data_IF_725824603527
#
_entry.id   IF_725824603527
#
_cell.length_a   1.000
_cell.length_b   1.000
_cell.length_c   1.000
_cell.angle_alpha   90.00
_cell.angle_beta   90.00
_cell.angle_gamma   90.00
#
_symmetry.space_group_name_H-M   'P 1'
#
loop_
_entity.id
_entity.type
_entity.pdbx_description
1 polymer ?
#
# COMPACT_ATOMS: atom_id res chain seq x y z
N UNK A 1 -7.65 -31.55 0.49
CA UNK A 1 -8.22 -30.59 0.47
C UNK A 1 -7.15 -29.69 0.48
N UNK A 2 -7.84 -28.21 -0.25
CA UNK A 2 -7.03 -27.15 -0.27
C UNK A 2 -6.72 -26.31 1.32
N UNK A 3 -5.64 -26.06 1.64
CA UNK A 3 -5.58 -24.82 2.76
C UNK A 3 -6.32 -23.41 2.82
N UNK A 4 -7.26 -22.94 3.75
CA UNK A 4 -7.60 -21.73 3.73
C UNK A 4 -6.62 -21.10 3.82
N UNK A 5 -6.47 -19.42 3.71
CA UNK A 5 -5.63 -18.59 4.25
C UNK A 5 -5.23 -18.74 5.54
N UNK A 6 -6.34 -18.65 6.67
CA UNK A 6 -5.93 -19.03 7.79
C UNK A 6 -5.06 -19.51 8.48
N UNK A 7 -5.07 -20.87 7.41
CA UNK A 7 -4.13 -21.90 8.12
C UNK A 7 -3.28 -21.66 7.75
N UNK A 8 -3.00 -21.33 6.54
CA UNK A 8 -1.54 -21.01 5.83
C UNK A 8 -0.96 -19.71 6.77
N UNK A 9 -1.60 -18.72 7.17
CA UNK A 9 -1.28 -17.76 7.88
C UNK A 9 -0.89 -18.22 9.12
N UNK A 10 -1.86 -19.10 10.10
CA UNK A 10 -1.44 -20.01 11.26
C UNK A 10 0.26 -20.14 10.96
N UNK A 11 0.62 -20.77 10.55
CA UNK A 11 1.86 -22.10 10.05
C UNK A 11 3.32 -20.80 10.23
N UNK A 12 2.69 -20.15 9.10
CA UNK A 12 4.26 -18.73 9.52
C UNK A 12 3.88 -17.25 10.23
N UNK A 13 3.08 -17.92 11.28
CA UNK A 13 3.10 -16.63 12.51
C UNK A 13 4.33 -16.60 13.63
N UNK A 14 5.32 -16.02 13.42
CA UNK A 14 6.01 -15.96 13.86
C UNK A 14 5.83 -15.10 15.44
N UNK A 15 6.12 -15.84 16.23
CA UNK A 15 6.25 -15.10 17.72
C UNK A 15 7.41 -15.31 18.16
N UNK A 16 7.57 -13.90 19.01
CA UNK A 16 9.09 -13.38 19.61
C UNK A 16 8.54 -12.87 21.03
N UNK A 17 9.47 -12.95 21.77
CA UNK A 17 9.25 -12.47 23.22
C UNK A 17 9.51 -10.98 22.76
N UNK A 18 8.91 -9.85 23.24
CA UNK A 18 9.72 -8.43 23.37
C UNK A 18 10.55 -8.40 24.47
N UNK A 19 11.37 -7.32 24.85
CA UNK A 19 12.18 -7.27 26.12
C UNK A 19 11.88 -7.15 27.48
N UNK A 20 10.37 -6.99 27.39
CA UNK A 20 9.46 -7.25 28.95
C UNK A 20 9.07 -8.38 29.02
N UNK A 21 9.12 -9.40 27.84
CA UNK A 21 9.23 -11.07 28.21
C UNK A 21 7.59 -11.10 27.82
N UNK A 22 6.98 -10.22 27.00
CA UNK A 22 5.34 -10.52 26.26
C UNK A 22 5.62 -10.91 25.20
N UNK A 23 4.71 -11.80 24.55
CA UNK A 23 4.66 -12.61 24.04
C UNK A 23 4.04 -11.73 22.44
N UNK A 24 4.89 -11.41 21.97
CA UNK A 24 4.46 -10.42 20.47
C UNK A 24 4.19 -10.69 19.53
N UNK A 25 2.64 -11.00 18.79
CA UNK A 25 2.62 -11.66 17.54
C UNK A 25 3.21 -10.46 16.54
N UNK A 26 4.08 -10.78 15.86
CA UNK A 26 4.69 -9.88 14.32
C UNK A 26 3.17 -9.76 13.54
N UNK A 27 2.60 -8.65 13.99
CA UNK A 27 1.86 -8.62 12.83
C UNK A 27 2.20 -7.44 11.35
N UNK A 28 3.94 -7.08 11.47
CA UNK A 28 4.75 -7.06 10.97
C UNK A 28 4.81 -7.28 9.22
N UNK A 29 3.47 -6.98 8.47
CA UNK A 29 3.64 -6.71 7.01
C UNK A 29 3.81 -8.08 6.24
N UNK A 30 3.29 -9.02 6.35
CA UNK A 30 3.23 -10.16 5.37
C UNK A 30 4.48 -10.09 3.80
N UNK A 31 5.33 -9.48 4.66
CA UNK A 31 6.50 -9.43 3.29
C UNK A 31 7.16 -10.58 3.15
N UNK A 32 6.70 -12.41 3.63
CA UNK A 32 7.50 -13.31 3.82
C UNK A 32 7.16 -13.79 2.75
N UNK A 33 8.25 -13.87 1.67
CA UNK A 33 8.06 -14.95 0.57
C UNK A 33 7.08 -16.27 1.11
N UNK A 34 7.72 -17.12 1.97
CA UNK A 34 7.32 -18.29 2.83
C UNK A 34 6.02 -18.71 2.76
N UNK A 35 4.78 -16.81 3.32
CA UNK A 35 3.54 -17.49 2.93
C UNK A 35 3.25 -17.75 1.53
N UNK A 36 3.60 -17.92 0.36
CA UNK A 36 3.34 -18.19 -0.91
C UNK A 36 4.27 -19.53 -1.14
N UNK A 37 4.75 -19.87 -0.47
CA UNK A 37 5.60 -21.06 -0.59
C UNK A 37 4.44 -22.48 -0.60
N UNK A 38 3.31 -22.34 0.08
CA UNK A 38 2.16 -23.60 0.35
C UNK A 38 1.55 -23.38 -0.68
N UNK A 39 1.20 -22.22 -1.85
CA UNK A 39 0.09 -21.76 -2.46
C UNK A 39 1.21 -22.00 -3.96
N UNK A 40 0.35 -22.97 -4.59
CA UNK A 40 0.88 -23.37 -5.92
C UNK A 40 0.16 -22.96 -7.32
N UNK A 41 -1.25 -22.87 -7.07
CA UNK A 41 -2.39 -22.29 -7.96
C UNK A 41 -3.10 -21.57 -7.26
N UNK A 42 -3.35 -20.41 -8.09
CA UNK A 42 -4.42 -19.55 -7.44
C UNK A 42 -5.13 -19.36 -8.72
N UNK A 43 -6.70 -18.97 -8.07
CA UNK A 43 -8.10 -19.13 -8.69
C UNK A 43 -8.02 -17.96 -8.96
N UNK A 44 -9.28 -17.63 -9.78
CA UNK A 44 -10.37 -16.97 -9.93
C UNK A 44 -11.28 -17.47 -10.81
N UNK A 45 -12.35 -16.47 -10.97
CA UNK A 45 -13.85 -16.52 -11.40
C UNK A 45 -13.41 -16.76 -12.90
N UNK A 46 -12.72 -16.21 -13.75
CA UNK A 46 -11.81 -15.95 -14.84
C UNK A 46 -11.03 -17.29 -14.98
N UNK A 47 -10.71 -17.63 -14.14
CA UNK A 47 -9.37 -18.83 -14.21
C UNK A 47 -9.44 -19.58 -13.21
N UNK A 48 -10.70 -20.92 -13.62
CA UNK A 48 -11.02 -21.71 -13.02
C UNK A 48 -9.97 -23.04 -12.34
N UNK A 49 -9.51 -23.28 -14.26
CA UNK A 49 -8.52 -23.98 -13.61
C UNK A 49 -7.07 -23.72 -12.79
N UNK A 50 -7.17 -22.34 -12.20
CA UNK A 50 -6.28 -21.90 -11.55
C UNK A 50 -4.79 -21.28 -12.76
N UNK A 51 -4.32 -20.77 -11.85
CA UNK A 51 -3.01 -20.09 -12.55
C UNK A 51 -1.76 -20.47 -11.64
N UNK A 52 -0.52 -21.22 -12.18
CA UNK A 52 0.11 -21.70 -11.72
C UNK A 52 1.54 -20.07 -11.17
N UNK A 53 1.20 -20.19 -9.77
CA UNK A 53 2.28 -18.49 -9.50
C UNK A 53 3.86 -19.28 -8.99
N UNK A 54 4.48 -18.30 -9.31
CA UNK A 54 6.03 -18.07 -9.69
C UNK A 54 6.52 -17.57 -8.28
N UNK A 55 7.26 -17.68 -7.75
CA UNK A 55 8.26 -16.45 -6.85
C UNK A 55 8.16 -15.14 -7.66
N UNK A 56 8.18 -14.72 -9.45
CA UNK A 56 7.77 -13.90 -10.16
C UNK A 56 7.12 -13.13 -9.84
N UNK A 57 5.62 -14.14 -9.45
CA UNK A 57 4.62 -13.37 -9.63
C UNK A 57 4.07 -12.72 -8.39
N UNK A 58 4.55 -13.43 -6.97
CA UNK A 58 4.54 -13.47 -5.70
C UNK A 58 5.83 -11.64 -5.32
N UNK A 59 6.40 -11.90 -6.36
CA UNK A 59 7.73 -10.59 -5.45
C UNK A 59 7.01 -9.19 -6.29
N UNK A 60 6.24 -9.41 -7.72
CA UNK A 60 5.60 -8.38 -8.21
C UNK A 60 4.59 -7.80 -7.37
N UNK A 61 3.74 -8.56 -6.87
CA UNK A 61 2.65 -8.35 -6.22
C UNK A 61 2.76 -7.68 -4.53
N UNK A 62 3.95 -8.44 -4.14
CA UNK A 62 4.09 -7.60 -2.37
C UNK A 62 5.23 -6.51 -3.11
N UNK A 63 5.48 -6.16 -4.27
CA UNK A 63 5.91 -4.72 -4.61
C UNK A 63 4.92 -4.02 -4.69
N UNK A 64 3.69 -4.01 -5.52
CA UNK A 64 2.56 -2.94 -5.67
C UNK A 64 1.96 -2.80 -4.06
N UNK A 65 1.55 -3.70 -3.84
CA UNK A 65 1.26 -4.09 -1.97
C UNK A 65 2.56 -2.76 -1.29
N UNK A 66 3.42 -2.87 -1.30
CA UNK A 66 4.45 -2.37 -0.64
C UNK A 66 4.36 -0.84 -0.91
N UNK A 67 3.80 -0.44 -1.92
CA UNK A 67 3.88 0.86 -1.88
C UNK A 67 2.39 1.27 -2.27
N UNK A 68 1.32 0.95 -1.97
CA UNK A 68 -0.16 0.86 -1.19
C UNK A 68 0.11 0.87 0.40
N UNK A 69 1.04 -0.21 0.72
CA UNK A 69 0.95 0.23 2.52
C UNK A 69 2.11 1.43 2.94
N UNK A 70 2.90 2.05 2.28
CA UNK A 70 3.69 3.47 2.31
C UNK A 70 3.01 4.64 1.77
N UNK A 71 1.60 4.44 1.45
CA UNK A 71 0.82 5.56 0.89
C UNK A 71 0.90 5.89 -0.32
N UNK A 72 1.74 5.43 -0.85
CA UNK A 72 2.27 5.54 -2.52
C UNK A 72 1.76 4.76 -3.80
N UNK A 73 2.13 4.91 -5.29
CA UNK A 73 1.36 4.42 -6.11
C UNK A 73 2.56 3.79 -7.21
N UNK A 74 2.33 2.62 -7.63
CA UNK A 74 3.80 2.43 -8.32
C UNK A 74 3.44 2.71 -9.46
N UNK A 75 3.99 3.19 -9.86
CA UNK A 75 4.42 3.77 -11.69
C UNK A 75 5.51 3.09 -12.33
N UNK A 76 5.88 2.05 -11.88
CA UNK A 76 7.59 1.58 -12.84
C UNK A 76 6.87 0.71 -14.18
N UNK A 77 7.40 1.40 -15.35
CA UNK A 77 7.68 0.75 -16.42
C UNK A 77 8.31 -0.93 -16.06
N UNK A 78 7.31 -1.05 -16.89
CA UNK A 78 7.61 -3.17 -17.77
C UNK A 78 9.51 -2.90 -17.81
N UNK A 79 9.75 -1.92 -18.49
CA UNK A 79 11.34 -2.39 -18.33
C UNK A 79 12.22 -2.14 -17.32
N UNK A 80 11.61 -1.11 -16.10
CA UNK A 80 12.29 -1.11 -14.45
C UNK A 80 12.33 -2.06 -13.90
N UNK A 81 10.89 -2.87 -14.44
CA UNK A 81 10.51 -4.17 -13.66
C UNK A 81 11.38 -5.49 -13.94
N UNK A 82 11.45 -5.25 -15.24
CA UNK A 82 12.27 -6.23 -16.62
C UNK A 82 13.91 -6.29 -15.87
N UNK A 83 14.64 -5.20 -15.68
CA UNK A 83 15.95 -4.93 -14.90
C UNK A 83 16.26 -5.26 -13.30
N UNK A 84 15.11 -4.90 -12.38
CA UNK A 84 15.59 -5.04 -11.37
C UNK A 84 15.00 -6.81 -11.33
N UNK A 85 13.90 -7.42 -11.67
CA UNK A 85 14.24 -9.53 -11.71
C UNK A 85 14.79 -9.50 -12.91
N UNK A 86 16.13 -9.33 -13.51
CA UNK A 86 16.87 -9.80 -14.50
C UNK A 86 16.08 -10.50 -15.61
N UNK A 87 14.94 -10.39 -16.12
CA UNK A 87 14.06 -10.68 -16.68
C UNK A 87 13.83 -9.83 -18.40
N UNK A 88 12.75 -10.13 -19.05
CA UNK A 88 12.40 -9.42 -20.11
C UNK A 88 11.07 -8.70 -19.71
N UNK A 89 11.01 -7.12 -20.06
CA UNK A 89 9.80 -7.02 -20.12
C UNK A 89 8.20 -7.54 -20.59
N UNK A 90 8.61 -8.22 -21.98
CA UNK A 90 7.58 -9.27 -22.27
C UNK A 90 6.95 -10.53 -20.98
N UNK A 91 7.97 -10.68 -20.26
CA UNK A 91 7.64 -11.69 -18.85
C UNK A 91 7.02 -10.88 -17.85
N UNK A 92 7.76 -10.10 -17.47
CA UNK A 92 7.13 -8.98 -16.66
C UNK A 92 5.37 -8.52 -17.16
N UNK A 93 5.40 -8.24 -18.73
CA UNK A 93 3.81 -7.77 -18.91
C UNK A 93 3.08 -9.51 -18.45
N UNK A 94 3.62 -10.50 -18.90
CA UNK A 94 2.71 -11.42 -18.85
C UNK A 94 2.51 -12.15 -17.33
N UNK A 95 3.45 -11.84 -16.42
CA UNK A 95 3.03 -11.86 -15.20
C UNK A 95 2.58 -10.69 -14.43
N UNK A 96 2.43 -9.89 -14.73
CA UNK A 96 1.23 -8.71 -14.77
C UNK A 96 -0.10 -9.20 -14.53
N UNK A 97 -0.13 -9.54 -16.23
CA UNK A 97 -1.81 -10.24 -17.05
C UNK A 97 -1.92 -11.33 -16.45
N UNK A 98 -1.12 -12.27 -15.67
CA UNK A 98 -1.87 -13.26 -15.16
C UNK A 98 -2.10 -12.92 -13.70
N UNK A 99 -1.88 -12.15 -12.83
CA UNK A 99 -2.30 -11.36 -11.58
C UNK A 99 -3.67 -10.79 -12.08
N UNK A 100 -3.58 -10.19 -13.22
CA UNK A 100 -4.70 -9.02 -13.35
C UNK A 100 -6.05 -10.10 -13.58
N UNK A 101 -5.64 -11.79 -14.43
CA UNK A 101 -6.92 -12.37 -14.49
C UNK A 101 -7.53 -13.16 -13.03
N UNK A 102 -6.05 -12.96 -12.22
CA UNK A 102 -6.64 -13.30 -10.69
C UNK A 102 -7.25 -12.64 -10.09
N UNK A 103 -7.88 -11.37 -10.51
CA UNK A 103 -8.31 -10.17 -9.73
C UNK A 103 -7.30 -9.26 -8.71
N UNK A 104 -6.05 -9.96 -8.66
CA UNK A 104 -5.24 -9.75 -7.75
C UNK A 104 -4.23 -8.25 -8.50
N UNK A 105 -4.26 -7.63 -9.06
CA UNK A 105 -3.50 -6.26 -9.79
C UNK A 105 -4.76 -5.79 -10.50
N UNK A 106 -5.12 -4.51 -10.78
CA UNK A 106 -5.56 -3.32 -10.87
C UNK A 106 -4.52 -2.13 -11.97
N UNK A 107 -4.63 -2.50 -13.32
CA UNK A 107 -3.84 -1.17 -14.00
C UNK A 107 -4.72 -0.62 -14.87
N UNK A 108 -4.35 0.57 -14.54
CA UNK A 108 -4.65 2.15 -14.81
C UNK A 108 -3.66 2.80 -15.51
N UNK A 109 -4.13 3.56 -16.64
CA UNK A 109 -3.12 4.45 -17.67
C UNK A 109 -2.42 5.93 -16.02
N UNK A 110 -1.50 6.48 -16.61
CA UNK A 110 -0.80 6.96 -15.44
C UNK A 110 -1.58 8.37 -15.44
N UNK A 111 -1.80 8.88 -14.54
CA UNK A 111 -2.21 10.55 -14.56
C UNK A 111 -2.33 11.49 -15.24
N UNK A 112 -0.30 11.68 -15.90
CA UNK A 112 -0.30 12.53 -16.36
C UNK A 112 0.01 11.82 -18.02
N UNK A 113 -0.57 12.00 -18.74
CA UNK A 113 -1.00 11.62 -20.23
C UNK A 113 0.22 11.44 -21.55
N UNK A 114 1.34 12.29 -20.93
CA UNK A 114 2.51 11.91 -21.61
C UNK A 114 3.43 10.96 -20.86
N UNK A 115 3.07 10.47 -19.64
CA UNK A 115 3.71 9.29 -19.25
C UNK A 115 3.32 7.34 -19.68
N UNK A 116 3.95 7.11 -20.31
CA UNK A 116 3.55 5.69 -20.72
C UNK A 116 3.90 4.76 -19.59
N UNK A 117 3.88 4.83 -18.26
CA UNK A 117 3.93 3.67 -17.33
C UNK A 117 2.20 3.61 -16.89
N UNK A 118 2.32 2.14 -15.98
CA UNK A 118 0.65 1.73 -15.47
C UNK A 118 0.97 2.69 -14.11
N UNK A 119 -0.23 2.93 -13.60
CA UNK A 119 -0.55 2.73 -12.02
C UNK A 119 -0.93 1.17 -12.02
N UNK A 120 -0.38 0.71 -10.56
CA UNK A 120 -0.61 -0.66 -10.42
C UNK A 120 -1.10 -0.89 -9.21
N UNK A 121 -2.20 -1.11 -8.85
CA UNK A 121 -3.03 -1.23 -7.63
C UNK A 121 -3.38 -2.63 -7.47
N UNK A 122 -2.66 -2.88 -6.51
CA UNK A 122 -2.76 -4.82 -5.72
C UNK A 122 -3.73 -4.91 -4.74
N UNK A 123 -4.21 -5.71 -5.25
CA UNK A 123 -6.22 -6.14 -3.97
C UNK A 123 -5.76 -6.83 -3.23
N UNK A 124 -6.53 -7.40 -2.30
CA UNK A 124 -6.17 -7.96 -1.05
C UNK A 124 -6.70 -9.57 -1.92
N UNK A 125 -5.49 -10.89 -1.51
CA UNK A 125 -5.84 -11.94 -1.45
C UNK A 125 -6.91 -12.56 -0.38
N UNK A 126 -7.91 -13.04 -1.17
CA UNK A 126 -8.79 -13.92 -0.08
C UNK A 126 -8.74 -15.35 -0.74
N UNK A 127 -9.22 -15.94 0.33
CA UNK A 127 -9.62 -17.39 0.07
C UNK A 127 -10.02 -18.12 -0.81
N UNK A 128 -11.52 -17.21 -1.81
CA UNK A 128 -11.28 -17.63 -2.81
C UNK A 128 -10.64 -17.41 -3.99
N UNK A 129 -9.26 -16.90 -3.48
CA UNK A 129 -8.25 -17.45 -4.47
C UNK A 129 -7.50 -18.62 -4.42
N UNK A 130 -7.08 -19.10 -3.19
CA UNK A 130 -6.41 -20.69 -2.68
C UNK A 130 -7.27 -21.67 -2.72
N UNK A 131 -8.84 -21.81 -2.51
CA UNK A 131 -9.77 -22.38 -2.64
C UNK A 131 -9.95 -23.16 -4.47
N UNK A 132 -10.16 -24.05 -5.20
CA UNK A 132 -10.59 -23.92 -6.24
C UNK A 132 -11.81 -23.93 -6.09
N UNK A 133 -12.37 -23.94 -6.79
CA UNK A 133 -13.86 -23.51 -7.06
C UNK A 133 -14.44 -24.60 -6.45
N UNK A 134 -14.10 -25.97 -7.32
CA UNK A 134 -15.29 -27.23 -7.18
C UNK A 134 -15.05 -27.41 -5.51
N UNK A 135 -14.00 -26.83 -4.94
CA UNK A 135 -13.97 -27.15 -3.36
C UNK A 135 -14.45 -25.51 -2.81
N UNK A 136 -14.75 -24.47 -3.32
CA UNK A 136 -15.44 -23.54 -2.01
C UNK A 136 -16.70 -23.92 -1.63
N UNK A 137 -17.08 -23.75 -0.12
CA UNK A 137 -17.95 -24.37 0.44
C UNK A 137 -19.35 -23.38 -0.38
N UNK A 138 -20.49 -23.89 -0.81
CA UNK A 138 -21.33 -22.91 -1.63
C UNK A 138 -21.94 -22.31 0.10
N UNK A 139 -21.71 -20.86 -1.17
CA UNK A 139 -22.24 -19.83 -0.24
C UNK A 139 -23.90 -19.66 0.51
N UNK A 140 -24.03 -19.22 1.16
CA UNK A 140 -25.53 -19.46 1.69
C UNK A 140 -26.40 -18.72 0.70
N UNK A 141 -27.35 -19.10 0.10
CA UNK A 141 -27.92 -18.28 -0.92
C UNK A 141 -29.18 -17.50 -0.15
N UNK A 142 -28.19 -16.45 0.59
CA UNK A 142 -29.22 -15.67 0.91
C UNK A 142 -30.46 -14.81 -0.44
N UNK A 143 -31.74 -15.51 -0.91
CA UNK A 143 -32.69 -14.93 -1.77
C UNK A 143 -32.73 -13.78 -1.07
N UNK A 144 -32.79 -12.91 -1.38
CA UNK A 144 -33.71 -11.60 -0.81
C UNK A 144 -33.76 -10.82 -2.80
N UNK A 145 -35.45 -11.43 -3.28
CA UNK A 145 -36.22 -10.87 -3.94
C UNK A 145 -36.47 -9.14 -3.38
N UNK A 146 -36.20 -8.20 -3.54
CA UNK A 146 -37.33 -7.33 -3.80
C UNK A 146 -36.51 -6.14 -4.13
N UNK A 147 -36.67 -5.53 -4.85
CA UNK A 147 -36.46 -4.32 -5.70
C UNK A 147 -38.09 -3.08 -4.99
N UNK A 148 -37.94 -2.25 -4.51
CA UNK A 148 -38.55 -1.10 -4.54
C UNK A 148 -37.64 0.19 -5.02
N UNK A 149 -38.49 1.34 -5.90
CA UNK A 149 -37.68 2.54 -6.37
C UNK A 149 -37.93 3.11 -5.19
N UNK A 150 -37.57 4.77 -5.18
CA UNK A 150 -37.44 5.50 -4.02
C UNK A 150 -38.51 6.43 -3.84
N UNK A 151 -38.20 6.71 -2.52
CA UNK A 151 -38.13 8.53 -2.29
C UNK A 151 -38.61 8.36 -0.60
N UNK A 152 -38.44 9.70 0.44
CA UNK A 152 -37.59 10.71 -0.24
C UNK A 152 -37.19 10.45 1.32
N UNK A 153 -35.62 11.61 1.64
CA UNK A 153 -34.99 12.37 2.80
C UNK A 153 -35.40 12.25 3.86
N UNK A 154 -34.94 12.28 4.86
CA UNK A 154 -34.16 12.91 6.25
C UNK A 154 -33.50 12.94 6.78
N UNK A 155 -32.79 14.13 6.34
CA UNK A 155 -31.09 14.58 7.06
C UNK A 155 -31.20 14.88 8.53
N UNK A 156 -30.35 14.39 8.91
CA UNK A 156 -29.72 14.60 10.46
C UNK A 156 -28.08 15.21 9.70
N UNK A 157 -27.53 16.19 9.87
CA UNK A 157 -26.66 16.97 10.29
C UNK A 157 -25.89 16.75 10.93
N UNK A 158 -24.55 16.07 10.83
CA UNK A 158 -23.39 16.59 12.15
C UNK A 158 -22.25 17.24 11.27
N UNK A 159 -22.05 18.45 11.22
CA UNK A 159 -20.80 19.49 11.13
C UNK A 159 -19.64 19.02 11.80
N UNK A 160 -19.00 18.38 10.69
CA UNK A 160 -17.29 18.43 11.12
C UNK A 160 -16.88 19.48 10.09
N UNK A 161 -16.29 20.44 10.23
CA UNK A 161 -15.66 21.73 9.43
C UNK A 161 -14.85 21.19 8.80
N UNK A 162 -15.08 20.68 7.23
CA UNK A 162 -13.58 20.55 6.45
C UNK A 162 -13.15 21.83 5.66
N UNK A 163 -12.21 22.54 6.14
CA UNK A 163 -11.75 23.80 5.68
C UNK A 163 -11.39 23.35 3.95
N UNK A 164 -11.99 24.66 2.91
CA UNK A 164 -12.10 24.04 1.80
C UNK A 164 -10.34 24.31 1.34
N UNK A 165 -10.01 23.22 1.40
CA UNK A 165 -8.10 22.72 0.63
C UNK A 165 -7.97 23.92 -0.44
N UNK A 166 -7.06 24.86 0.23
CA UNK A 166 -6.57 25.78 -0.77
C UNK A 166 -5.28 25.39 -1.20
N UNK A 167 -5.15 25.96 -2.93
CA UNK A 167 -4.23 25.56 -3.12
C UNK A 167 -3.08 26.06 -2.34
N UNK A 168 -2.63 26.77 -1.87
CA UNK A 168 -1.17 26.82 -0.51
C UNK A 168 -0.84 26.03 0.19
N UNK A 169 -2.31 25.23 1.20
CA UNK A 169 -2.41 24.13 1.38
C UNK A 169 -1.54 22.85 0.91
N UNK A 170 -2.13 22.59 -0.36
CA UNK A 170 -1.84 21.69 -1.33
C UNK A 170 -0.38 21.56 -1.08
N UNK A 171 0.58 22.99 -1.63
CA UNK A 171 1.42 22.94 -1.54
C UNK A 171 2.43 22.48 -0.68
N UNK A 172 1.58 23.20 0.47
CA UNK A 172 2.39 22.78 1.47
C UNK A 172 2.48 20.76 2.15
N UNK A 173 1.47 20.77 1.54
CA UNK A 173 0.94 19.29 1.90
C UNK A 173 2.11 18.68 1.25
N UNK A 174 2.45 18.94 -0.45
CA UNK A 174 3.37 18.17 -0.81
C UNK A 174 5.08 18.39 -0.35
N UNK A 175 5.16 19.94 0.17
CA UNK A 175 6.16 19.78 0.95
C UNK A 175 6.54 19.53 2.16
N UNK A 176 5.13 18.79 2.84
CA UNK A 176 5.13 17.76 4.29
C UNK A 176 5.81 17.00 3.80
N UNK A 177 5.08 16.05 2.71
CA UNK A 177 5.49 14.58 2.07
C UNK A 177 7.01 14.35 1.58
N UNK A 178 7.94 15.35 1.12
CA UNK A 178 8.91 15.74 0.69
C UNK A 178 9.62 15.86 1.98
N UNK A 179 9.35 16.86 2.93
CA UNK A 179 10.56 16.46 4.14
C UNK A 179 9.96 14.95 4.83
N UNK A 180 8.77 14.13 4.99
CA UNK A 180 9.07 12.96 5.39
C UNK A 180 9.87 11.84 4.85
N UNK A 181 9.49 11.74 3.41
CA UNK A 181 10.53 11.01 3.06
C UNK A 181 12.08 11.36 2.83
N UNK A 182 12.68 12.43 3.29
CA UNK A 182 13.68 12.93 3.62
C UNK A 182 14.41 12.94 5.41
N UNK A 183 13.43 12.26 6.60
CA UNK A 183 13.94 12.36 7.31
C UNK A 183 14.49 11.65 8.09
N UNK A 184 15.16 10.54 7.37
CA UNK A 184 16.20 9.72 7.12
C UNK A 184 17.77 10.60 7.17
N UNK A 185 17.51 11.77 6.19
CA UNK A 185 18.60 12.57 5.83
C UNK A 185 18.94 13.39 6.64
N UNK A 186 18.11 13.72 7.71
CA UNK A 186 18.20 14.60 9.05
C UNK A 186 19.42 14.47 9.66
N UNK A 187 20.07 15.48 9.87
CA UNK A 187 21.57 15.48 10.92
C UNK A 187 20.91 15.32 12.62
N UNK A 188 21.46 14.94 13.48
CA UNK A 188 21.10 14.87 14.60
C UNK A 188 21.16 16.31 15.62
N UNK A 189 21.64 16.98 14.63
CA UNK A 189 22.17 18.57 15.55
C UNK A 189 21.42 19.13 14.56
N UNK A 190 20.49 18.67 13.57
CA UNK A 190 20.18 19.95 12.60
C UNK A 190 18.55 20.17 13.07
N UNK A 191 17.98 21.34 13.44
CA UNK A 191 16.80 21.85 13.87
C UNK A 191 15.64 21.20 12.59
N UNK A 192 14.80 21.43 13.05
CA UNK A 192 13.88 21.20 12.03
C UNK A 192 13.61 22.24 10.45
N UNK A 193 13.22 23.59 11.54
CA UNK A 193 13.98 24.83 10.15
C UNK A 193 15.08 24.40 9.36
N UNK A 194 16.35 24.30 9.70
CA UNK A 194 17.68 23.82 9.14
C UNK A 194 17.44 22.72 8.24
N UNK A 195 17.21 21.83 8.69
CA UNK A 195 16.65 20.48 7.45
C UNK A 195 15.61 20.90 6.97
N UNK A 196 14.69 20.90 7.12
CA UNK A 196 13.50 21.34 6.38
C UNK A 196 13.33 22.32 4.91
N UNK A 197 14.38 23.50 5.21
CA UNK A 197 14.91 24.57 4.42
C UNK A 197 15.63 23.92 3.28
N UNK A 198 16.86 23.32 3.90
CA UNK A 198 17.55 22.38 3.30
C UNK A 198 17.15 21.53 2.19
N UNK A 199 15.99 20.36 2.53
CA UNK A 199 15.29 19.73 2.28
C UNK A 199 14.58 20.13 0.70
N UNK A 200 13.75 21.07 0.81
CA UNK A 200 12.79 21.92 -0.08
C UNK A 200 13.26 22.93 -0.56
N UNK A 201 14.23 23.60 -0.72
CA UNK A 201 15.42 23.63 -1.65
C UNK A 201 16.00 23.23 -2.82
N UNK A 202 16.17 21.74 -2.24
CA UNK A 202 16.65 20.91 -3.55
C UNK A 202 15.57 20.34 -4.39
N UNK A 203 14.49 20.26 -4.30
CA UNK A 203 13.12 20.52 -4.96
C UNK A 203 12.25 22.20 -5.74
N UNK A 204 13.14 22.94 -5.22
CA UNK A 204 12.91 24.36 -5.68
C UNK A 204 11.07 25.01 -4.79
N UNK A 205 11.00 24.57 -4.16
CA UNK A 205 9.89 24.52 -2.76
C UNK A 205 10.45 25.69 -2.20
N UNK A 206 9.95 26.61 -1.85
CA UNK A 206 9.95 27.90 -1.05
C UNK A 206 9.92 27.06 0.35
N UNK A 207 10.21 27.51 1.75
CA UNK A 207 10.16 27.33 2.75
C UNK A 207 8.79 27.93 3.48
N UNK A 208 7.41 27.87 3.22
CA UNK A 208 6.35 28.44 3.95
C UNK A 208 5.89 28.29 5.07
N UNK A 209 5.57 29.75 5.86
CA UNK A 209 4.86 30.04 6.78
C UNK A 209 3.87 28.85 7.32
N UNK A 210 4.08 28.29 7.97
CA UNK A 210 3.20 27.55 7.90
C UNK A 210 3.31 25.56 7.79
N UNK A 211 4.28 25.32 7.54
CA UNK A 211 4.94 23.94 6.89
C UNK A 211 5.39 23.25 8.35
N UNK A 212 6.06 23.92 9.00
CA UNK A 212 6.18 23.29 10.47
C UNK A 212 4.80 22.85 11.44
N UNK A 213 4.09 23.92 11.36
CA UNK A 213 2.96 23.33 12.10
C UNK A 213 2.03 22.24 10.89
N UNK A 214 2.16 22.33 10.14
CA UNK A 214 1.80 21.17 9.20
C UNK A 214 2.43 19.58 9.07
N UNK A 215 3.25 19.67 9.56
CA UNK A 215 4.53 18.88 9.59
C UNK A 215 4.37 18.19 11.19
N UNK A 216 3.80 19.04 11.82
CA UNK A 216 3.82 18.58 13.33
C UNK A 216 2.20 18.17 13.44
N UNK A 217 1.05 18.19 12.43
CA UNK A 217 -0.09 17.88 12.56
C UNK A 217 -0.35 16.80 11.99
N UNK A 218 0.31 16.39 10.84
CA UNK A 218 0.44 15.16 10.20
C UNK A 218 1.18 14.48 10.92
N UNK A 219 2.42 14.20 11.14
CA UNK A 219 3.40 13.84 11.61
C UNK A 219 4.14 13.64 13.43
N UNK A 220 2.90 13.98 13.74
CA UNK A 220 3.10 14.38 15.08
C UNK A 220 4.27 13.77 16.20
N UNK A 221 4.30 12.23 16.33
CA UNK A 221 5.21 11.18 16.51
C UNK A 221 6.62 11.34 15.89
N UNK A 222 6.89 11.79 15.27
CA UNK A 222 8.38 12.24 14.05
C UNK A 222 8.78 13.30 14.33
N UNK A 223 7.83 14.67 14.45
CA UNK A 223 8.25 16.06 14.92
C UNK A 223 8.54 15.86 16.50
N UNK A 224 8.23 14.76 17.26
CA UNK A 224 8.03 15.15 18.57
C UNK A 224 9.75 14.48 18.95
N UNK A 225 10.00 13.31 17.82
CA UNK A 225 11.44 13.01 17.91
C UNK A 225 12.65 13.80 17.27
N UNK A 226 11.86 14.21 16.27
CA UNK A 226 12.86 15.84 16.20
C UNK A 226 13.02 16.65 17.13
N UNK A 227 12.02 17.42 17.81
CA UNK A 227 12.65 18.46 19.32
C UNK A 227 13.24 17.67 20.27
N UNK A 228 13.06 16.35 20.34
CA UNK A 228 13.89 15.48 21.33
C UNK A 228 15.22 15.57 21.11
N UNK A 229 15.57 15.21 19.84
CA UNK A 229 17.41 15.20 19.76
C UNK A 229 17.93 16.48 19.68
N UNK A 230 16.72 17.58 19.32
CA UNK A 230 17.31 19.25 19.65
C UNK A 230 17.94 19.98 21.13
N UNK A 231 17.29 18.52 21.64
CA UNK A 231 17.64 19.49 23.32
C UNK A 231 18.93 18.97 23.84
N UNK A 232 19.84 20.43 23.93
CA UNK A 232 21.10 19.96 24.45
C UNK A 232 21.45 19.61 25.66
N UNK A 233 21.93 18.55 26.16
CA UNK A 233 21.74 18.44 27.30
C UNK A 233 23.48 18.86 28.22
#
# INVERSE_FOLDING_TARGET
MAKTLAQIQAKHEHTYQDEDGKTVKSQTFKKDFTFFEDIEYLYSKNCPDGIKIDSFHVALYCRFLSYQANGSNCYESHATLARKHKTSSSTVKRRIEDLRKLGLVITDEHPDPNISSLLYTALPLTDAHVIPPDQLPAAPIIVSNEVPAPDPVKTVETHEDIPAITPQRIRTSDAVKHLFENLSQRREDESFYSWSSRVLQRIGIDHSMGIEQLFQETHPYEYTQIEQSTIPF
#
